data_IF_743932840889
#
_entry.id   IF_743932840889
#
_cell.length_a   1.000
_cell.length_b   1.000
_cell.length_c   1.000
_cell.angle_alpha   90.00
_cell.angle_beta   90.00
_cell.angle_gamma   90.00
#
_symmetry.space_group_name_H-M   'P 1'
#
loop_
_entity.id
_entity.type
_entity.pdbx_description
1 polymer ?
#
# COMPACT_ATOMS: atom_id res chain seq x y z
N UNK A 1 -45.07 37.27 4.37
CA UNK A 1 -43.95 36.54 3.31
C UNK A 1 -43.11 36.24 4.07
N UNK A 2 -42.14 37.31 4.65
CA UNK A 2 -40.92 37.24 5.29
C UNK A 2 -40.21 35.36 5.79
N UNK A 3 -41.39 34.88 6.43
CA UNK A 3 -41.25 33.66 6.99
C UNK A 3 -40.64 32.48 6.15
N UNK A 4 -41.80 32.69 4.92
CA UNK A 4 -41.26 31.13 4.09
C UNK A 4 -39.70 31.40 3.55
N UNK A 5 -39.19 32.84 3.22
CA UNK A 5 -38.23 32.49 2.42
C UNK A 5 -37.10 32.45 3.65
N UNK A 6 -37.72 33.05 5.04
CA UNK A 6 -36.47 32.43 6.11
C UNK A 6 -36.18 30.78 6.30
N UNK A 7 -37.15 30.15 5.76
CA UNK A 7 -37.45 28.57 5.94
C UNK A 7 -36.61 28.51 4.97
N UNK A 8 -37.12 27.97 3.92
CA UNK A 8 -36.18 28.06 2.71
C UNK A 8 -34.67 28.33 2.30
N UNK A 9 -34.21 29.36 2.98
CA UNK A 9 -32.76 29.86 3.25
C UNK A 9 -32.09 28.68 4.71
N UNK A 10 -32.68 28.40 5.42
CA UNK A 10 -32.21 27.50 6.38
C UNK A 10 -32.09 25.97 6.22
N UNK A 11 -32.76 25.49 4.83
CA UNK A 11 -33.10 24.69 4.21
C UNK A 11 -31.97 23.97 3.25
N UNK A 12 -32.13 25.49 2.28
CA UNK A 12 -30.50 25.69 1.47
C UNK A 12 -29.26 25.23 2.02
N UNK A 13 -29.56 26.09 3.00
CA UNK A 13 -27.82 26.11 3.83
C UNK A 13 -27.79 24.91 4.57
N UNK A 14 -28.36 24.08 5.06
CA UNK A 14 -28.64 22.56 5.33
C UNK A 14 -28.58 21.84 4.26
N UNK A 15 -28.98 21.81 3.64
CA UNK A 15 -28.57 20.84 2.41
C UNK A 15 -27.16 21.37 1.76
N UNK A 16 -26.51 22.37 1.34
CA UNK A 16 -25.02 22.74 1.00
C UNK A 16 -24.01 22.53 2.28
N UNK A 17 -24.50 22.42 3.54
CA UNK A 17 -23.47 21.80 4.81
C UNK A 17 -23.21 19.71 4.82
N UNK A 18 -24.65 19.80 3.80
CA UNK A 18 -25.24 17.94 3.81
C UNK A 18 -23.98 17.67 2.26
N UNK A 19 -24.23 17.98 1.67
CA UNK A 19 -23.49 18.42 0.58
C UNK A 19 -22.07 17.95 0.13
N UNK A 20 -21.29 19.30 1.47
CA UNK A 20 -19.99 19.80 1.51
C UNK A 20 -19.41 18.33 2.54
N UNK A 21 -20.04 18.04 3.36
CA UNK A 21 -19.93 17.01 4.14
C UNK A 21 -19.77 15.44 3.71
N UNK A 22 -20.05 14.94 2.52
CA UNK A 22 -20.18 13.76 1.71
C UNK A 22 -19.16 14.04 0.90
N UNK A 23 -18.92 15.21 0.08
CA UNK A 23 -17.67 15.42 -0.72
C UNK A 23 -16.29 14.89 -0.40
N UNK A 24 -15.97 15.40 1.40
CA UNK A 24 -14.92 15.11 1.54
C UNK A 24 -14.47 13.61 2.26
N UNK A 25 -14.09 12.87 0.56
CA UNK A 25 -13.63 11.78 0.99
C UNK A 25 -12.14 11.70 1.90
N UNK A 26 -12.23 10.72 3.38
CA UNK A 26 -11.24 11.54 4.23
C UNK A 26 -9.98 10.88 3.60
N UNK A 27 -8.53 11.63 3.31
CA UNK A 27 -7.54 10.91 2.48
C UNK A 27 -7.03 10.20 3.30
N UNK A 28 -6.95 9.28 3.04
CA UNK A 28 -5.71 8.20 3.75
C UNK A 28 -4.89 7.88 3.41
N UNK A 29 -4.08 7.90 4.23
CA UNK A 29 -2.38 7.80 4.00
C UNK A 29 -2.05 6.75 5.04
N UNK A 30 -2.17 5.50 4.94
CA UNK A 30 -1.86 4.55 6.10
C UNK A 30 -0.05 3.94 5.28
N UNK A 31 0.73 3.64 6.64
CA UNK A 31 2.33 3.00 5.99
C UNK A 31 2.12 2.25 6.90
N UNK A 32 3.48 0.82 6.42
CA UNK A 32 3.51 -0.08 7.53
C UNK A 32 5.00 -0.35 6.98
N UNK A 33 5.59 -0.70 8.36
CA UNK A 33 7.27 -0.79 8.13
C UNK A 33 7.48 -2.32 8.55
N UNK A 34 8.00 -3.14 7.15
CA UNK A 34 8.25 -4.54 7.77
C UNK A 34 9.16 -4.88 8.13
N UNK A 35 9.22 -5.93 9.40
CA UNK A 35 10.19 -6.59 10.32
C UNK A 35 10.65 -5.76 11.44
N UNK A 36 9.76 -4.54 12.04
CA UNK A 36 9.63 -3.78 13.01
C UNK A 36 8.71 -3.90 14.40
N UNK A 37 8.42 -3.60 15.27
CA UNK A 37 7.43 -3.50 16.35
C UNK A 37 7.20 -2.41 16.80
N UNK A 38 8.04 -1.11 16.66
CA UNK A 38 8.39 0.10 17.05
C UNK A 38 7.69 1.07 15.47
N UNK A 39 6.85 1.85 16.20
CA UNK A 39 5.97 3.07 14.93
C UNK A 39 7.62 3.69 14.77
N UNK A 40 7.34 4.33 13.23
CA UNK A 40 8.60 5.09 12.73
C UNK A 40 8.53 6.67 12.08
N UNK A 41 9.04 7.79 12.79
CA UNK A 41 8.94 9.08 11.77
C UNK A 41 9.78 9.05 11.10
N UNK A 42 9.23 9.32 9.68
CA UNK A 42 10.30 9.83 8.71
C UNK A 42 10.85 11.12 8.55
N UNK A 43 11.72 11.58 8.13
CA UNK A 43 12.60 12.65 7.36
C UNK A 43 10.85 13.92 7.20
N UNK A 44 10.31 13.19 6.38
CA UNK A 44 8.92 14.44 6.29
C UNK A 44 8.04 14.16 6.97
N UNK A 45 8.22 13.79 7.95
CA UNK A 45 6.96 13.72 9.33
C UNK A 45 6.17 12.25 9.13
N UNK A 46 5.93 11.83 8.42
CA UNK A 46 4.89 10.65 7.89
C UNK A 46 5.47 10.00 8.81
N UNK A 47 4.01 8.91 9.55
CA UNK A 47 4.63 7.95 10.25
C UNK A 47 3.93 6.36 10.08
N UNK A 48 5.10 5.09 10.28
CA UNK A 48 5.49 4.04 9.69
C UNK A 48 4.77 3.32 10.95
N UNK A 49 3.29 2.45 10.61
CA UNK A 49 2.81 1.71 11.48
C UNK A 49 3.90 0.18 11.77
N UNK A 50 4.30 -0.42 12.45
CA UNK A 50 4.85 -1.31 12.81
C UNK A 50 4.49 -2.64 12.03
N UNK A 51 5.00 -2.95 11.61
CA UNK A 51 4.45 -4.52 10.50
C UNK A 51 4.19 -5.45 11.66
N UNK A 52 4.89 -5.45 12.91
CA UNK A 52 4.68 -6.70 13.65
C UNK A 52 3.52 -7.40 14.70
N UNK A 53 2.71 -5.70 14.15
CA UNK A 53 1.29 -5.96 15.18
C UNK A 53 0.10 -6.67 14.02
N UNK A 54 0.05 -7.63 15.20
CA UNK A 54 -1.23 -8.21 14.77
C UNK A 54 -2.47 -7.54 14.46
N UNK A 55 -3.18 -8.05 13.32
CA UNK A 55 -4.14 -6.90 12.98
C UNK A 55 -5.47 -6.48 14.14
N UNK A 56 -5.87 -5.39 14.12
CA UNK A 56 -7.13 -4.53 15.08
C UNK A 56 -7.88 -3.87 13.70
N UNK A 57 -9.32 -4.57 14.16
CA UNK A 57 -10.48 -3.38 13.22
C UNK A 57 -10.64 -1.96 13.55
N UNK A 58 -10.39 -1.84 14.95
CA UNK A 58 -10.07 -0.71 15.98
C UNK A 58 -9.20 0.18 15.39
N UNK A 59 -7.75 0.00 14.73
CA UNK A 59 -7.02 0.69 14.60
C UNK A 59 -6.84 0.52 13.30
N UNK A 60 -5.08 0.73 12.80
CA UNK A 60 -4.95 1.03 11.15
C UNK A 60 -4.68 -0.48 10.81
N UNK A 61 -4.86 -1.56 11.35
CA UNK A 61 -5.00 -2.70 10.71
C UNK A 61 -3.81 -3.91 11.27
N UNK A 62 -2.75 -4.64 10.84
CA UNK A 62 -1.73 -5.49 10.97
C UNK A 62 -1.74 -6.49 10.01
N UNK A 63 -0.52 -7.54 11.02
CA UNK A 63 -0.79 -9.04 10.46
C UNK A 63 -1.76 -10.15 10.60
N UNK A 64 -2.15 -10.66 9.42
CA UNK A 64 -3.22 -11.63 9.68
C UNK A 64 -2.65 -13.07 9.84
N UNK A 65 -3.18 -13.90 10.15
CA UNK A 65 -2.88 -15.74 10.29
C UNK A 65 -1.80 -15.87 11.56
N UNK A 66 -0.32 -15.79 10.20
CA UNK A 66 0.84 -15.79 10.80
C UNK A 66 1.63 -14.76 11.10
N UNK A 67 2.28 -14.54 12.34
CA UNK A 67 3.55 -13.53 12.68
C UNK A 67 3.96 -13.49 11.83
N UNK A 68 4.87 -12.35 11.17
CA UNK A 68 5.71 -12.69 10.37
C UNK A 68 7.23 -12.52 11.28
N UNK A 69 7.77 -13.51 10.49
CA UNK A 69 9.33 -13.47 11.29
C UNK A 69 10.00 -12.22 10.43
N UNK A 70 11.52 -11.85 11.05
CA UNK A 70 12.09 -10.05 10.98
C UNK A 70 13.59 -10.75 10.31
N UNK A 71 13.97 -10.01 9.52
CA UNK A 71 15.44 -9.63 9.08
C UNK A 71 15.53 -8.47 8.63
N UNK A 72 17.09 -8.57 8.75
CA UNK A 72 18.01 -6.94 8.87
C UNK A 72 18.88 -7.08 8.04
N UNK A 73 18.70 -6.14 6.70
CA UNK A 73 19.53 -5.42 5.86
C UNK A 73 20.42 -5.49 6.47
N UNK A 74 21.41 -5.76 6.21
CA UNK A 74 22.86 -5.31 6.47
C UNK A 74 23.63 -4.14 6.58
N UNK A 75 23.36 -3.72 4.61
CA UNK A 75 23.75 -2.54 4.54
C UNK A 75 22.97 -1.98 3.10
N UNK A 76 22.68 -1.18 2.33
CA UNK A 76 22.29 -0.57 0.98
C UNK A 76 23.70 -0.08 0.25
N UNK A 77 23.50 -0.11 -0.83
CA UNK A 77 24.99 0.51 -2.03
C UNK A 77 24.25 1.46 -2.59
N UNK A 78 25.48 2.55 -2.89
CA UNK A 78 24.66 4.02 -2.42
C UNK A 78 24.06 4.03 -4.15
N UNK A 79 23.82 3.51 -4.81
CA UNK A 79 23.02 3.18 -6.01
C UNK A 79 20.78 2.75 -5.72
N UNK A 80 21.33 2.03 -4.24
CA UNK A 80 19.69 2.06 -3.59
C UNK A 80 19.64 3.20 -2.68
N UNK A 81 20.71 3.43 -1.80
CA UNK A 81 20.62 4.64 -1.21
C UNK A 81 19.81 5.90 -2.09
N UNK A 82 20.37 6.11 -3.34
CA UNK A 82 20.18 7.14 -4.27
C UNK A 82 18.67 7.12 -4.63
N UNK A 83 18.39 5.96 -4.49
CA UNK A 83 16.55 5.67 -5.10
C UNK A 83 15.97 5.53 -4.02
N UNK A 84 16.03 5.15 -3.40
CA UNK A 84 15.09 5.51 -2.07
C UNK A 84 15.56 6.97 -2.10
N UNK A 85 16.15 7.87 -1.75
CA UNK A 85 16.41 9.12 -1.54
C UNK A 85 15.05 10.48 -2.51
N UNK A 86 15.48 9.53 -3.89
CA UNK A 86 14.78 10.14 -5.35
C UNK A 86 13.14 9.93 -5.43
N UNK A 87 12.98 9.07 -4.89
CA UNK A 87 11.57 8.05 -4.85
C UNK A 87 10.51 8.86 -3.31
N UNK A 88 11.82 9.57 -2.50
CA UNK A 88 11.38 10.16 -1.26
C UNK A 88 11.59 9.54 -0.41
N UNK A 89 12.01 8.46 0.17
CA UNK A 89 11.49 7.28 1.61
C UNK A 89 13.35 7.56 1.99
N UNK A 90 12.59 7.46 3.57
CA UNK A 90 14.23 7.39 4.21
C UNK A 90 14.79 5.66 4.33
N UNK A 91 16.19 5.72 4.21
CA UNK A 91 16.86 4.52 3.75
C UNK A 91 16.77 3.64 5.02
N UNK A 92 16.24 4.05 6.48
CA UNK A 92 15.82 3.33 7.56
C UNK A 92 14.38 2.13 7.24
N UNK A 93 13.82 2.66 5.92
CA UNK A 93 12.91 1.19 5.55
C UNK A 93 13.09 0.32 5.00
N UNK A 94 14.22 0.43 4.49
CA UNK A 94 14.53 -0.83 3.79
C UNK A 94 15.83 -1.41 4.63
N UNK A 95 16.12 -0.97 5.79
CA UNK A 95 17.06 -1.75 6.19
C UNK A 95 16.68 -3.34 7.46
N UNK A 96 14.77 -3.19 7.02
CA UNK A 96 13.99 -4.42 8.01
C UNK A 96 13.12 -4.85 6.91
N UNK A 97 12.89 -6.40 6.82
CA UNK A 97 12.21 -6.94 6.45
C UNK A 97 11.00 -7.76 7.24
N UNK A 98 9.38 -7.72 6.83
CA UNK A 98 8.80 -8.71 7.46
C UNK A 98 8.77 -9.97 6.28
N UNK A 99 8.96 -11.27 6.70
CA UNK A 99 9.07 -12.41 5.99
C UNK A 99 8.38 -13.58 6.60
N UNK A 100 8.02 -14.46 5.39
CA UNK A 100 7.71 -15.97 5.69
C UNK A 100 8.30 -17.59 5.16
N UNK A 101 8.62 -18.99 5.85
CA UNK A 101 9.18 -19.65 5.39
C UNK A 101 8.56 -20.11 4.78
N UNK A 102 8.61 -20.40 3.43
CA UNK A 102 8.07 -21.09 2.66
C UNK A 102 7.87 -22.77 3.37
N UNK A 103 6.26 -23.13 3.15
CA UNK A 103 4.82 -22.69 2.28
C UNK A 103 4.35 -21.59 3.05
N UNK A 104 4.44 -20.55 4.08
CA UNK A 104 4.16 -20.03 4.59
C UNK A 104 4.22 -18.28 4.20
N UNK A 105 3.30 -17.93 4.21
CA UNK A 105 2.79 -16.57 3.49
C UNK A 105 2.89 -14.99 4.24
N UNK A 106 3.23 -14.26 3.95
CA UNK A 106 3.24 -12.88 4.17
C UNK A 106 1.69 -12.49 4.25
N UNK A 107 1.18 -11.64 5.07
CA UNK A 107 -0.06 -11.50 5.15
C UNK A 107 -0.58 -10.14 6.11
N UNK A 108 -1.33 -9.11 5.50
CA UNK A 108 -1.44 -8.02 6.31
C UNK A 108 -2.91 -7.38 5.42
N UNK A 109 -3.51 -6.99 6.58
CA UNK A 109 -5.27 -6.37 6.76
C UNK A 109 -5.06 -5.09 6.95
N UNK A 110 -5.60 -3.80 6.40
CA UNK A 110 -5.41 -2.37 6.45
C UNK A 110 -6.98 -1.66 6.24
N UNK A 111 -7.38 -1.44 7.23
CA UNK A 111 -8.50 -0.97 7.75
C UNK A 111 -8.73 0.88 7.09
N UNK A 112 -8.30 0.72 5.39
CA UNK A 112 -8.44 1.63 4.29
C UNK A 112 -10.01 2.58 4.78
N UNK A 113 -10.97 1.58 4.60
CA UNK A 113 -12.03 2.12 3.98
C UNK A 113 -12.52 1.77 2.78
N UNK A 114 -13.83 2.19 2.33
CA UNK A 114 -13.87 1.81 0.99
C UNK A 114 -13.05 3.03 0.00
N UNK A 115 -12.76 2.70 -1.18
CA UNK A 115 -11.94 3.39 -1.79
C UNK A 115 -11.31 2.82 -3.14
N UNK A 116 -10.93 4.22 -3.49
CA UNK A 116 -10.09 3.68 -4.81
C UNK A 116 -7.88 4.56 -4.45
N UNK A 117 -7.02 3.37 -4.22
CA UNK A 117 -5.81 3.35 -3.74
C UNK A 117 -4.76 3.59 -4.37
N UNK A 118 -3.81 3.87 -4.18
CA UNK A 118 -2.51 3.61 -4.62
C UNK A 118 -1.56 3.25 -3.81
N UNK A 119 -0.99 1.93 -4.16
CA UNK A 119 -0.12 1.58 -3.15
C UNK A 119 1.19 1.22 -3.77
N UNK A 120 2.48 1.59 -2.78
CA UNK A 120 3.61 1.19 -2.74
C UNK A 120 4.01 0.59 -1.72
N UNK A 121 4.81 -0.90 -2.81
CA UNK A 121 5.55 -1.64 -2.12
C UNK A 121 6.90 -1.29 -2.15
N UNK A 122 7.74 -1.52 -1.17
CA UNK A 122 9.45 -1.22 -0.99
C UNK A 122 9.59 -2.56 -0.28
N UNK A 123 10.68 -3.27 -0.91
CA UNK A 123 11.92 -3.83 -0.18
C UNK A 123 13.38 -3.70 -0.62
N UNK A 124 14.01 -4.33 0.50
CA UNK A 124 15.49 -4.26 0.71
C UNK A 124 16.04 -5.76 0.69
N UNK A 125 16.58 -6.33 0.10
CA UNK A 125 17.03 -7.34 -0.24
C UNK A 125 18.95 -7.91 0.40
N UNK A 126 19.10 -8.79 0.87
CA UNK A 126 20.37 -9.02 1.46
C UNK A 126 20.78 -10.48 1.52
N UNK A 127 19.73 -11.52 1.97
CA UNK A 127 19.84 -12.36 2.31
C UNK A 127 20.02 -13.64 1.09
N UNK A 128 19.04 -13.49 -0.03
CA UNK A 128 18.97 -14.29 -1.52
C UNK A 128 19.14 -13.67 -1.75
N UNK A 129 20.00 -12.79 -2.17
CA UNK A 129 19.94 -11.78 -3.79
C UNK A 129 19.35 -12.34 -4.89
N UNK A 130 18.84 -11.68 -6.03
CA UNK A 130 18.78 -12.28 -7.13
C UNK A 130 17.52 -13.99 -7.53
N UNK A 131 17.39 -14.77 -5.99
CA UNK A 131 17.13 -16.03 -6.34
C UNK A 131 15.67 -15.99 -4.91
N UNK A 132 15.57 -15.20 -4.52
CA UNK A 132 13.90 -14.93 -3.75
C UNK A 132 13.13 -14.93 -4.63
N UNK A 133 11.99 -16.25 -4.92
CA UNK A 133 10.68 -15.59 -6.10
C UNK A 133 9.64 -15.68 -5.51
N UNK A 134 8.63 -14.43 -5.51
CA UNK A 134 7.13 -14.68 -5.06
C UNK A 134 6.11 -14.07 -6.08
N UNK A 135 5.04 -14.38 -5.71
CA UNK A 135 3.93 -13.55 -5.69
C UNK A 135 3.52 -12.10 -5.04
N UNK A 136 3.04 -11.35 -5.70
CA UNK A 136 2.29 -10.14 -5.04
C UNK A 136 1.27 -9.67 -5.26
N UNK A 137 0.20 -10.48 -4.18
CA UNK A 137 -1.48 -9.91 -4.01
C UNK A 137 -2.05 -8.75 -3.65
N UNK A 138 -2.85 -7.83 -4.22
CA UNK A 138 -3.15 -6.84 -3.20
C UNK A 138 -4.53 -7.33 -3.45
N UNK A 139 -5.76 -6.86 -2.74
CA UNK A 139 -7.55 -7.55 -3.06
C UNK A 139 -7.68 -8.77 -3.59
N UNK A 140 -6.71 -9.75 -3.76
CA UNK A 140 -6.73 -11.20 -4.35
C UNK A 140 -6.40 -10.97 -5.78
N UNK A 141 -5.87 -9.94 -6.22
CA UNK A 141 -5.71 -9.74 -7.51
C UNK A 141 -4.14 -10.04 -7.11
N UNK A 142 -3.43 -11.07 -8.67
CA UNK A 142 -2.19 -10.96 -8.78
C UNK A 142 -1.05 -9.85 -9.37
N UNK A 143 -1.43 -8.54 -8.80
CA UNK A 143 -0.51 -7.52 -9.23
C UNK A 143 1.07 -7.43 -9.69
N UNK A 144 1.83 -8.24 -9.13
CA UNK A 144 3.32 -8.68 -9.56
C UNK A 144 3.61 -10.10 -9.66
N UNK A 145 3.11 -11.15 -10.46
CA UNK A 145 3.26 -12.07 -10.50
C UNK A 145 5.18 -12.75 -11.07
N UNK A 146 5.44 -13.96 -10.72
CA UNK A 146 6.70 -13.50 -10.96
C UNK A 146 7.72 -12.88 -10.08
N UNK A 147 7.68 -12.19 -9.58
CA UNK A 147 8.52 -11.64 -8.75
C UNK A 147 9.50 -12.06 -8.56
N UNK A 148 11.07 -11.54 -8.45
CA UNK A 148 12.35 -11.84 -8.05
C UNK A 148 12.88 -10.93 -7.14
N UNK A 149 13.47 -10.84 -5.87
CA UNK A 149 14.35 -9.62 -5.42
C UNK A 149 15.68 -9.55 -6.09
N UNK A 150 15.80 -8.09 -5.77
CA UNK A 150 16.67 -7.30 -6.29
C UNK A 150 18.22 -7.97 -5.93
N UNK A 151 19.47 -7.43 -6.37
CA UNK A 151 20.89 -8.23 -5.97
C UNK A 151 20.89 -7.61 -4.57
N UNK A 152 22.56 -8.02 -4.00
CA UNK A 152 22.31 -7.75 -2.69
C UNK A 152 22.56 -6.28 -2.29
N UNK A 153 22.24 -5.88 -0.73
CA UNK A 153 21.86 -4.66 -0.67
C UNK A 153 21.42 -3.81 -1.45
N UNK A 154 20.67 -4.45 -2.34
CA UNK A 154 19.64 -3.45 -3.80
C UNK A 154 18.15 -3.29 -3.19
N UNK A 155 17.67 -2.19 -3.40
CA UNK A 155 15.84 -1.74 -3.05
C UNK A 155 15.05 -2.36 -4.32
N UNK A 156 14.21 -2.29 -4.22
CA UNK A 156 12.95 -2.03 -5.20
C UNK A 156 11.84 -1.83 -4.73
N UNK A 157 11.25 -0.81 -5.40
CA UNK A 157 10.15 0.30 -4.83
C UNK A 157 9.38 -0.08 -6.35
N UNK A 158 8.22 -0.78 -6.25
CA UNK A 158 6.89 -0.78 -7.11
C UNK A 158 5.57 0.08 -6.36
N UNK A 159 5.42 0.37 -7.66
CA UNK A 159 3.59 1.11 -7.69
C UNK A 159 2.50 0.36 -8.50
N UNK A 160 1.38 0.19 -7.54
CA UNK A 160 0.23 0.13 -8.35
C UNK A 160 -0.53 1.16 -7.81
N UNK A 161 -1.63 1.26 -9.07
CA UNK A 161 -2.11 2.64 -9.44
C UNK A 161 -3.95 1.91 -9.13
N UNK A 162 -5.31 2.59 -8.51
CA UNK A 162 -6.19 2.28 -8.75
C UNK A 162 -6.87 1.29 -8.55
N UNK A 163 -6.45 0.80 -7.01
CA UNK A 163 -6.62 -0.46 -6.46
C UNK A 163 -8.25 0.05 -6.18
N UNK A 164 -9.13 -0.90 -6.23
CA UNK A 164 -10.54 -0.85 -4.95
C UNK A 164 -10.86 -1.58 -4.12
N UNK A 165 -10.98 -0.62 -3.42
CA UNK A 165 -11.30 -1.61 -1.54
C UNK A 165 -13.04 -1.54 -1.68
N UNK A 166 -13.46 -2.54 -0.95
CA UNK A 166 -15.02 -2.18 -1.30
C UNK A 166 -15.45 -2.75 0.37
N UNK A 167 -14.91 -3.63 1.01
CA UNK A 167 -15.16 -4.24 2.36
C UNK A 167 -14.33 -3.42 3.41
N UNK A 168 -13.99 -2.09 2.93
CA UNK A 168 -13.11 -1.02 4.20
C UNK A 168 -11.58 -1.61 4.40
N UNK A 169 -11.52 -2.87 4.02
CA UNK A 169 -10.30 -3.47 4.66
C UNK A 169 -9.54 -3.85 3.24
N UNK A 170 -8.13 -3.47 2.86
CA UNK A 170 -7.75 -3.60 2.11
C UNK A 170 -6.55 -4.68 2.77
N UNK A 171 -6.70 -6.21 1.75
CA UNK A 171 -5.76 -7.27 1.37
C UNK A 171 -4.22 -7.18 1.22
N UNK A 172 -3.11 -7.32 1.50
CA UNK A 172 -1.88 -7.68 0.83
C UNK A 172 -1.92 -9.37 1.19
N UNK A 173 -1.16 -9.45 0.08
CA UNK A 173 -1.23 -11.40 0.40
C UNK A 173 0.86 -11.59 -0.13
N UNK A 174 1.71 -12.07 0.04
CA UNK A 174 3.24 -12.23 -0.67
C UNK A 174 3.42 -13.53 -0.32
N UNK A 175 3.31 -14.41 -1.39
CA UNK A 175 3.20 -15.76 -1.43
C UNK A 175 4.79 -16.40 -2.37
N UNK A 176 5.72 -17.27 -2.04
CA UNK A 176 6.24 -17.90 -2.50
C UNK A 176 5.94 -18.57 -4.10
N UNK A 177 6.44 -18.88 -5.15
CA UNK A 177 6.11 -19.15 -6.46
C UNK A 177 7.27 -19.97 -6.83
N UNK A 178 7.12 -20.85 -6.97
CA UNK A 178 8.07 -21.95 -7.33
C UNK A 178 8.23 -21.77 -9.27
N UNK A 179 7.07 -21.09 -10.11
CA UNK A 179 7.01 -21.21 -11.64
C UNK A 179 8.36 -19.52 -11.65
N UNK A 180 9.01 -18.91 -10.46
CA UNK A 180 10.01 -17.94 -10.92
C UNK A 180 10.80 -19.07 -11.17
N UNK A 181 11.30 -20.10 -11.23
CA UNK A 181 12.24 -20.46 -11.51
C UNK A 181 13.68 -20.60 -10.31
N UNK A 182 13.59 -19.93 -8.98
CA UNK A 182 14.30 -19.14 -7.83
C UNK A 182 14.19 -20.08 -6.57
N UNK A 183 15.66 -20.39 -5.59
CA UNK A 183 15.87 -21.46 -4.64
C UNK A 183 14.95 -20.89 -3.75
N UNK A 184 14.87 -19.64 -3.01
CA UNK A 184 14.08 -18.77 -2.17
C UNK A 184 12.95 -18.71 -2.59
N UNK A 185 11.92 -19.10 -1.92
CA UNK A 185 10.32 -19.04 -2.22
C UNK A 185 9.72 -18.18 -0.92
N UNK A 186 10.97 -17.90 0.48
CA UNK A 186 10.47 -17.41 1.54
C UNK A 186 9.46 -15.66 0.76
N UNK A 187 8.59 -15.59 0.93
CA UNK A 187 8.21 -14.17 0.50
C UNK A 187 8.33 -12.96 1.46
N UNK A 188 8.69 -11.57 1.30
CA UNK A 188 8.79 -10.80 1.76
C UNK A 188 8.71 -9.55 1.51
N UNK A 189 8.78 -7.93 2.55
CA UNK A 189 8.93 -6.84 2.57
C UNK A 189 9.33 -5.97 2.93
N UNK A 190 9.44 -5.00 3.04
CA UNK A 190 10.29 -3.73 4.13
C UNK A 190 9.34 -2.69 4.55
N UNK A 191 8.11 -2.13 3.27
CA UNK A 191 7.33 -1.12 3.42
C UNK A 191 6.50 -1.26 2.57
N UNK A 192 5.32 -0.90 3.21
CA UNK A 192 4.36 -0.32 2.30
C UNK A 192 3.25 1.09 2.40
N UNK A 193 3.04 1.34 1.09
CA UNK A 193 2.43 2.94 1.47
C UNK A 193 1.37 2.82 0.64
N UNK A 194 0.39 3.28 1.78
CA UNK A 194 -1.26 3.00 1.17
C UNK A 194 -1.68 4.53 1.17
N UNK A 195 -1.79 5.41 -0.10
CA UNK A 195 -2.72 6.40 0.03
C UNK A 195 -3.81 6.59 -1.01
N UNK A 196 -4.69 7.49 -0.70
CA UNK A 196 -6.02 7.73 -1.93
C UNK A 196 -5.63 8.05 -2.99
N UNK A 197 -6.03 7.07 -3.89
CA UNK A 197 -5.60 7.24 -5.07
C UNK A 197 -6.11 8.48 -5.63
N UNK A 198 -5.36 9.10 -7.34
CA UNK A 198 -5.34 10.47 -7.87
C UNK A 198 -6.73 10.60 -8.11
N UNK A 199 -7.52 9.61 -8.84
CA UNK A 199 -8.78 9.83 -9.46
C UNK A 199 -10.23 8.81 -8.69
N UNK A 200 -9.80 9.06 -6.98
CA UNK A 200 -11.06 9.00 -5.79
C UNK A 200 -12.32 9.70 -6.10
N UNK A 201 -13.30 9.48 -7.11
CA UNK A 201 -14.39 10.40 -7.07
C UNK A 201 -15.12 9.34 -6.30
N UNK A 202 -16.18 9.70 -5.67
CA UNK A 202 -17.05 9.08 -4.95
C UNK A 202 -17.37 8.15 -6.17
N UNK A 203 -17.85 6.45 -5.23
CA UNK A 203 -18.50 6.01 -6.15
C UNK A 203 -20.01 6.57 -6.50
N UNK A 204 -20.08 6.94 -7.49
CA UNK A 204 -21.23 7.57 -8.15
C UNK A 204 -21.90 6.18 -8.68
N UNK A 205 -23.14 5.61 -8.30
CA UNK A 205 -23.67 4.29 -9.19
C UNK A 205 -24.15 4.78 -10.46
N UNK A 206 -23.60 5.56 -11.35
CA UNK A 206 -23.60 5.80 -12.93
C UNK A 206 -22.35 4.88 -13.54
N UNK A 207 -22.66 3.46 -13.84
CA UNK A 207 -21.59 2.87 -14.55
C UNK A 207 -20.56 3.73 -15.23
N UNK A 208 -19.35 3.37 -14.98
CA UNK A 208 -18.27 3.80 -15.75
C UNK A 208 -18.31 3.15 -16.74
N UNK A 209 -18.53 3.71 -18.01
CA UNK A 209 -17.97 3.00 -19.33
C UNK A 209 -16.70 3.40 -19.51
N UNK A 210 -16.00 2.02 -19.87
CA UNK A 210 -14.15 2.60 -20.15
C UNK A 210 -13.80 3.32 -21.52
N UNK A 211 -13.47 4.64 -20.92
CA UNK A 211 -12.72 5.43 -21.63
C UNK A 211 -11.32 5.17 -22.25
N UNK A 212 -11.39 4.64 -23.38
CA UNK A 212 -9.70 3.93 -23.59
C UNK A 212 -8.84 5.62 -24.15
N UNK A 213 -8.35 6.07 -23.47
CA UNK A 213 -7.22 7.44 -24.64
C UNK A 213 -6.65 6.64 -25.68
N UNK A 214 -6.88 6.74 -26.30
CA UNK A 214 -5.79 6.83 -27.72
C UNK A 214 -4.23 7.34 -27.41
N UNK A 215 -3.32 6.39 -27.00
CA UNK A 215 -2.45 7.32 -27.33
C UNK A 215 -1.83 7.78 -28.82
N UNK A 216 -1.89 9.20 -28.74
CA UNK A 216 -1.34 9.83 -30.25
C UNK A 216 0.19 9.34 -30.33
N UNK A 217 0.75 7.92 -31.47
CA UNK A 217 1.63 8.47 -32.17
C UNK A 217 1.94 9.95 -32.76
N UNK A 218 2.98 10.09 -32.45
CA UNK A 218 3.92 11.35 -32.90
C UNK A 218 5.13 10.59 -33.89
N UNK A 219 4.65 10.91 -35.21
CA UNK A 219 5.93 10.95 -36.31
C UNK A 219 6.99 11.48 -36.56
#
# INVERSE_FOLDING_TARGET
MRSKYFLISIILLFTLVCIEQQAMSKKVEIRVRGGRADEFKDSKGRVWYPGQKKYSKDDWGGWIENLPQTAEVAALTDNAKKMAKDAGYDEPLFYAVSWAAFPLTVKHDINTGNGIFDVTYLVGEHWSPNNRGYDIFIEGENVLPLYVTPGNNEIDIKKFEGIEVKDSVMNFHFAGNAKTGKGDLNAMFSGLEIVTGKYSVEPNDNKLTATWGKIKASY
#
